data_IF_883092252325
#
_entry.id   IF_883092252325
#
_cell.length_a   1.000
_cell.length_b   1.000
_cell.length_c   1.000
_cell.angle_alpha   90.00
_cell.angle_beta   90.00
_cell.angle_gamma   90.00
#
_symmetry.space_group_name_H-M   'P 1'
#
loop_
_entity.id
_entity.type
_entity.pdbx_description
1 polymer ?
#
# COMPACT_ATOMS: atom_id res chain seq x y z
N UNK A 1 -6.58 -3.80 -5.16
CA UNK A 1 -7.61 -4.15 -6.32
C UNK A 1 -7.61 -4.98 -7.47
N UNK A 2 -6.23 -4.31 -8.15
CA UNK A 2 -5.85 -5.31 -9.16
C UNK A 2 -5.23 -6.48 -9.35
N UNK A 3 -4.46 -6.61 -7.80
CA UNK A 3 -4.53 -8.11 -7.39
C UNK A 3 -5.74 -8.84 -7.69
N UNK A 4 -6.95 -8.67 -6.92
CA UNK A 4 -8.18 -9.24 -7.07
C UNK A 4 -8.70 -9.42 -8.06
N UNK A 5 -8.48 -8.35 -9.14
CA UNK A 5 -9.18 -8.81 -10.29
C UNK A 5 -8.41 -10.10 -11.37
N UNK A 6 -7.09 -10.13 -11.01
CA UNK A 6 -5.99 -10.98 -11.04
C UNK A 6 -6.78 -12.70 -10.94
N UNK A 7 -6.76 -12.55 -9.85
CA UNK A 7 -7.48 -13.97 -9.04
C UNK A 7 -8.93 -14.37 -9.06
N UNK A 8 -9.87 -13.47 -9.59
CA UNK A 8 -11.40 -13.54 -9.74
C UNK A 8 -11.65 -13.86 -11.27
N UNK A 9 -11.21 -13.03 -12.12
CA UNK A 9 -11.12 -13.19 -13.39
C UNK A 9 -10.87 -14.21 -13.69
N UNK A 10 -12.02 -14.92 -14.85
CA UNK A 10 -11.46 -16.26 -15.50
C UNK A 10 -11.17 -15.91 -16.57
N UNK A 11 -10.93 -14.71 -17.56
CA UNK A 11 -10.65 -14.71 -18.73
C UNK A 11 -9.99 -13.37 -18.89
N UNK A 12 -9.32 -13.31 -19.54
CA UNK A 12 -8.10 -12.15 -19.84
C UNK A 12 -9.14 -10.88 -20.41
N UNK A 13 -10.29 -11.40 -20.59
CA UNK A 13 -10.83 -10.30 -21.35
C UNK A 13 -11.72 -9.53 -20.07
N UNK A 14 -12.05 -10.73 -19.36
CA UNK A 14 -12.74 -9.93 -18.13
C UNK A 14 -11.43 -9.24 -17.42
N UNK A 15 -10.73 -9.98 -16.88
CA UNK A 15 -9.10 -9.31 -16.30
C UNK A 15 -9.08 -7.75 -16.53
N UNK A 16 -9.29 -7.50 -18.20
CA UNK A 16 -9.15 -6.40 -19.01
C UNK A 16 -10.11 -5.28 -18.84
N UNK A 17 -11.80 -5.83 -19.14
CA UNK A 17 -12.76 -5.51 -18.59
C UNK A 17 -12.31 -4.27 -17.19
N UNK A 18 -12.43 -5.57 -16.01
CA UNK A 18 -11.93 -4.66 -14.71
C UNK A 18 -10.77 -3.89 -14.30
N UNK A 19 -9.84 -4.05 -14.84
CA UNK A 19 -8.59 -3.36 -15.15
C UNK A 19 -9.15 -1.77 -15.71
N UNK A 20 -9.80 -1.93 -16.42
CA UNK A 20 -10.29 -0.76 -17.59
C UNK A 20 -11.64 0.17 -16.02
N UNK A 21 -12.30 -0.46 -15.77
CA UNK A 21 -12.97 0.04 -14.64
C UNK A 21 -12.54 0.56 -13.81
N UNK A 22 -10.79 -0.27 -12.95
CA UNK A 22 -10.50 0.52 -12.10
C UNK A 22 -9.76 1.68 -12.47
N UNK A 23 -9.18 1.72 -14.09
CA UNK A 23 -8.32 2.84 -14.43
C UNK A 23 -9.88 3.86 -14.52
N UNK A 24 -10.43 3.84 -14.91
CA UNK A 24 -11.49 5.16 -14.70
C UNK A 24 -11.79 5.50 -13.40
N UNK A 25 -11.97 4.45 -12.79
CA UNK A 25 -12.77 5.36 -10.84
C UNK A 25 -11.07 5.85 -10.74
N UNK A 26 -10.22 6.19 -10.64
CA UNK A 26 -8.73 6.38 -10.63
C UNK A 26 -9.33 7.65 -11.38
N UNK A 27 -9.23 7.86 -12.49
CA UNK A 27 -9.46 8.84 -13.62
C UNK A 27 -10.32 9.85 -13.33
N UNK A 28 -11.59 9.13 -12.31
CA UNK A 28 -12.73 10.01 -11.97
C UNK A 28 -11.85 10.84 -10.88
N UNK A 29 -10.96 9.87 -10.18
CA UNK A 29 -10.61 10.84 -8.81
C UNK A 29 -9.71 11.27 -8.66
N UNK A 30 -9.35 11.73 -10.07
CA UNK A 30 -8.24 13.07 -10.70
C UNK A 30 -7.01 12.54 -10.38
N UNK A 31 -6.83 10.95 -10.29
CA UNK A 31 -5.24 10.90 -10.39
C UNK A 31 -4.48 10.90 -11.89
N UNK A 32 -3.40 10.97 -11.80
CA UNK A 32 -2.37 11.49 -13.22
C UNK A 32 -2.26 9.90 -13.85
N UNK A 33 -2.51 9.89 -14.96
CA UNK A 33 -2.51 8.64 -16.13
C UNK A 33 -1.37 8.01 -16.03
N UNK A 34 -0.21 8.82 -15.61
CA UNK A 34 1.22 8.36 -15.44
C UNK A 34 1.37 7.53 -14.19
N UNK A 35 0.44 7.89 -13.74
CA UNK A 35 0.91 7.66 -12.15
C UNK A 35 -0.43 6.23 -11.56
N UNK A 36 -1.49 5.82 -12.48
CA UNK A 36 -1.94 4.79 -12.58
C UNK A 36 -1.23 3.44 -13.69
N UNK A 37 -0.88 3.90 -14.04
CA UNK A 37 -0.02 2.30 -15.01
C UNK A 37 1.26 2.71 -14.32
N UNK A 38 2.08 3.22 -13.13
CA UNK A 38 2.81 2.95 -12.65
C UNK A 38 2.53 2.15 -11.28
N UNK A 39 1.13 2.67 -11.05
CA UNK A 39 0.76 0.98 -9.71
C UNK A 39 0.41 -0.13 -10.15
N UNK A 40 -0.32 -0.42 -11.27
CA UNK A 40 -0.32 -1.41 -12.16
C UNK A 40 0.68 -2.22 -12.32
N UNK A 41 1.79 -1.50 -12.92
CA UNK A 41 3.59 -2.13 -13.37
C UNK A 41 3.83 -2.75 -11.33
N UNK A 42 3.70 -1.97 -10.83
CA UNK A 42 4.26 -2.11 -9.68
C UNK A 42 3.93 -3.45 -8.46
N UNK A 43 2.09 -3.28 -9.12
CA UNK A 43 1.09 -4.41 -8.55
C UNK A 43 2.05 -5.69 -9.48
N UNK A 44 1.97 -6.39 -10.30
CA UNK A 44 2.95 -6.71 -11.18
C UNK A 44 4.04 -7.05 -10.36
N UNK A 45 4.84 -6.26 -10.40
CA UNK A 45 6.44 -6.53 -10.17
C UNK A 45 6.51 -7.28 -8.43
N UNK A 46 5.43 -6.79 -7.55
CA UNK A 46 5.35 -7.15 -6.26
C UNK A 46 4.90 -8.79 -6.41
N UNK A 47 4.44 -9.11 -7.70
CA UNK A 47 3.61 -10.73 -7.62
C UNK A 47 4.96 -11.47 -8.54
N UNK A 48 6.04 -10.74 -8.50
CA UNK A 48 7.27 -11.58 -9.55
C UNK A 48 6.63 -11.49 -11.45
N UNK A 49 5.99 -10.82 -11.36
CA UNK A 49 5.67 -10.56 -12.80
C UNK A 49 5.81 -9.37 -13.59
N UNK A 50 7.32 -9.89 -14.40
CA UNK A 50 7.82 -8.70 -15.46
C UNK A 50 7.64 -8.70 -16.45
N UNK A 51 6.72 -9.88 -17.37
CA UNK A 51 6.29 -9.75 -18.36
C UNK A 51 5.19 -9.33 -18.41
N UNK A 52 4.92 -8.47 -19.78
CA UNK A 52 3.19 -8.04 -19.78
C UNK A 52 2.41 -9.26 -20.05
N UNK A 53 0.96 -8.82 -19.71
CA UNK A 53 -0.01 -9.79 -19.57
C UNK A 53 -0.72 -10.09 -20.65
N UNK A 54 -0.73 -11.36 -21.62
CA UNK A 54 -1.45 -11.48 -22.71
C UNK A 54 -2.45 -12.49 -22.72
N UNK A 55 -3.21 -12.94 -23.84
CA UNK A 55 -4.12 -14.07 -23.56
C UNK A 55 -3.47 -15.45 -23.36
N UNK A 56 -2.07 -15.51 -23.90
CA UNK A 56 -1.44 -16.69 -23.48
C UNK A 56 -0.93 -17.20 -22.38
N UNK A 57 -0.52 -15.92 -21.56
CA UNK A 57 0.35 -16.21 -20.65
C UNK A 57 -0.54 -15.65 -19.25
N UNK A 58 -2.06 -15.46 -19.65
CA UNK A 58 -2.62 -14.93 -18.20
C UNK A 58 -3.27 -15.77 -17.53
N UNK A 59 -3.69 -17.52 -17.57
CA UNK A 59 -3.68 -18.92 -16.73
C UNK A 59 -2.36 -19.02 -16.06
N UNK A 60 -1.24 -18.72 -16.61
CA UNK A 60 -0.75 -19.56 -15.91
C UNK A 60 0.00 -18.92 -14.85
N UNK A 61 0.32 -17.25 -14.96
CA UNK A 61 0.31 -16.25 -14.00
C UNK A 61 -1.27 -16.37 -13.18
N UNK A 62 -2.49 -16.04 -13.73
CA UNK A 62 -3.21 -16.21 -12.44
C UNK A 62 -2.90 -17.54 -11.45
N UNK A 63 -2.72 -18.21 -11.58
CA UNK A 63 -2.45 -20.04 -11.23
C UNK A 63 -1.56 -19.57 -10.27
N UNK A 64 -0.37 -18.98 -10.44
CA UNK A 64 0.30 -18.52 -9.73
C UNK A 64 0.41 -17.36 -8.82
N UNK A 65 -1.03 -16.67 -9.21
CA UNK A 65 -1.05 -16.10 -7.82
C UNK A 65 -1.93 -16.65 -7.17
N UNK A 66 -3.39 -17.54 -7.14
CA UNK A 66 -3.79 -18.32 -6.71
C UNK A 66 -3.54 -19.49 -5.71
N UNK A 67 -2.02 -19.65 -6.02
CA UNK A 67 -1.62 -20.49 -5.26
C UNK A 67 0.00 -20.57 -4.43
N UNK A 68 0.05 -18.75 -4.68
CA UNK A 68 0.93 -18.39 -4.00
C UNK A 68 0.64 -18.26 -2.53
N UNK A 69 1.50 -18.68 -1.54
CA UNK A 69 0.97 -18.88 0.29
C UNK A 69 0.76 -17.90 0.55
N UNK A 70 -0.67 -17.77 0.59
CA UNK A 70 -0.91 -16.37 1.67
C UNK A 70 0.25 -15.83 2.39
N UNK A 71 0.33 -14.98 2.55
CA UNK A 71 1.72 -14.44 3.28
C UNK A 71 0.53 -14.33 4.60
N UNK A 72 0.91 -15.21 5.39
CA UNK A 72 0.44 -15.16 6.61
C UNK A 72 0.72 -13.60 7.61
N UNK A 73 -0.30 -12.94 7.80
CA UNK A 73 0.20 -11.66 8.88
C UNK A 73 1.36 -11.59 10.10
N UNK A 74 2.32 -11.79 9.85
CA UNK A 74 2.95 -12.26 11.25
C UNK A 74 2.22 -11.91 12.45
N UNK A 75 1.87 -12.69 13.70
CA UNK A 75 1.24 -12.49 14.91
C UNK A 75 1.89 -11.52 15.30
N UNK A 76 1.05 -10.37 15.23
CA UNK A 76 1.78 -9.03 15.98
C UNK A 76 2.06 -9.47 17.87
N UNK A 77 3.00 -8.97 18.29
CA UNK A 77 3.01 -9.17 19.97
C UNK A 77 2.73 -8.22 20.54
N UNK A 78 1.14 -7.68 21.12
CA UNK A 78 0.45 -7.29 21.76
C UNK A 78 0.98 -6.33 23.20
N UNK A 79 1.83 -7.76 23.55
CA UNK A 79 2.66 -7.45 24.94
C UNK A 79 3.73 -6.30 25.04
N UNK A 80 4.21 -6.44 23.28
CA UNK A 80 5.71 -5.63 23.35
C UNK A 80 6.03 -4.51 22.18
N UNK A 81 4.38 -4.32 21.71
CA UNK A 81 3.71 -3.12 20.54
C UNK A 81 2.23 -2.64 21.21
N UNK A 82 3.12 -1.37 20.85
CA UNK A 82 1.67 -0.37 21.16
C UNK A 82 1.03 0.70 19.53
N UNK A 83 -0.04 0.31 19.10
CA UNK A 83 -0.32 1.31 17.95
C UNK A 83 -0.54 2.28 18.35
N UNK A 84 -0.28 3.59 18.13
CA UNK A 84 -0.87 4.85 18.11
C UNK A 84 -1.09 5.42 17.03
N UNK A 85 -2.12 5.38 16.64
CA UNK A 85 -3.14 6.32 15.77
C UNK A 85 -3.24 7.75 15.57
N UNK A 86 -2.69 8.20 14.82
CA UNK A 86 -2.86 10.40 14.89
C UNK A 86 -3.29 10.79 13.31
N UNK A 87 -4.23 11.41 12.95
CA UNK A 87 -4.86 11.92 12.39
C UNK A 87 -4.17 13.09 11.37
N UNK A 88 -3.56 12.77 10.45
CA UNK A 88 -2.69 13.33 9.61
C UNK A 88 -3.30 15.06 9.03
N UNK A 89 -1.91 15.80 9.59
CA UNK A 89 -2.14 17.08 8.94
C UNK A 89 -0.70 17.09 8.28
N UNK A 90 -0.90 18.51 7.42
CA UNK A 90 0.77 19.14 6.93
C UNK A 90 1.63 19.21 7.81
N UNK A 91 0.75 20.06 8.59
CA UNK A 91 1.85 20.39 9.95
C UNK A 91 2.58 19.41 10.88
N UNK A 92 2.29 18.23 10.46
CA UNK A 92 2.67 17.24 11.10
C UNK A 92 3.56 16.21 10.63
N UNK A 93 4.09 16.78 9.47
CA UNK A 93 5.11 15.87 8.72
C UNK A 93 6.38 15.84 9.65
N UNK A 94 6.64 16.39 10.25
CA UNK A 94 7.95 15.80 11.34
C UNK A 94 7.31 15.04 12.88
N UNK A 95 5.60 14.40 12.79
CA UNK A 95 5.62 14.19 13.78
C UNK A 95 5.79 12.67 13.97
N UNK A 96 6.42 11.99 12.88
CA UNK A 96 6.80 10.50 13.91
C UNK A 96 8.16 10.72 14.67
N UNK A 97 9.07 11.52 13.54
CA UNK A 97 10.48 11.61 14.51
C UNK A 97 10.27 12.39 15.71
N UNK A 98 9.59 13.79 15.96
CA UNK A 98 9.20 14.34 17.04
C UNK A 98 8.48 13.30 18.25
N UNK A 99 7.67 12.27 17.81
CA UNK A 99 7.11 11.75 18.64
C UNK A 99 8.14 10.54 19.02
N UNK A 100 8.94 9.84 18.30
CA UNK A 100 10.11 8.81 18.91
C UNK A 100 11.13 9.29 19.57
N UNK A 101 11.22 10.87 19.18
CA UNK A 101 12.26 12.01 20.29
C UNK A 101 11.10 11.85 21.47
N UNK A 102 10.90 12.43 21.67
CA UNK A 102 9.69 12.67 23.28
C UNK A 102 9.54 10.69 23.71
N UNK A 103 9.05 10.44 23.30
CA UNK A 103 9.20 8.52 23.64
C UNK A 103 10.33 8.48 24.34
N UNK A 104 11.51 8.50 23.93
CA UNK A 104 13.05 7.57 24.04
C UNK A 104 13.64 8.92 25.16
N UNK A 105 12.77 10.22 25.07
CA UNK A 105 13.19 11.25 25.99
C UNK A 105 12.63 11.28 27.43
N UNK A 106 11.29 10.50 27.30
CA UNK A 106 10.57 10.60 28.91
C UNK A 106 10.55 9.31 29.51
N UNK A 107 10.86 8.09 28.17
CA UNK A 107 10.30 6.49 28.64
C UNK A 107 11.70 5.73 28.15
N UNK A 108 12.71 6.42 27.74
CA UNK A 108 13.92 5.25 27.61
C UNK A 108 14.77 5.09 28.40
N UNK A 109 14.18 5.73 29.97
CA UNK A 109 14.89 4.73 30.96
C UNK A 109 13.59 4.08 31.80
N UNK A 110 12.51 4.03 30.84
CA UNK A 110 11.73 3.75 31.84
C UNK A 110 11.34 1.88 31.62
N UNK A 111 10.74 1.03 32.13
CA UNK A 111 10.08 0.26 31.55
C UNK A 111 8.87 -0.17 30.64
N UNK A 112 8.57 1.15 30.34
CA UNK A 112 7.57 1.62 29.23
C UNK A 112 8.64 1.33 27.66
N UNK A 113 10.00 2.03 27.82
CA UNK A 113 10.42 1.42 26.68
C UNK A 113 10.62 0.31 25.67
N UNK A 114 10.56 -0.81 26.85
CA UNK A 114 10.43 -1.87 26.43
C UNK A 114 9.00 -2.17 24.89
N UNK A 115 8.05 -1.08 25.30
CA UNK A 115 7.42 -1.01 24.60
C UNK A 115 7.64 -0.43 22.89
N UNK A 116 7.36 -0.93 21.92
CA UNK A 116 7.75 -0.62 20.75
C UNK A 116 6.27 0.07 19.91
N UNK A 117 6.20 1.51 20.49
CA UNK A 117 5.12 2.46 19.30
C UNK A 117 5.29 2.30 17.64
N UNK A 118 4.14 1.75 17.34
CA UNK A 118 4.23 1.71 16.16
C UNK A 118 3.25 2.76 15.40
N UNK A 119 3.33 4.04 15.04
CA UNK A 119 2.85 4.82 14.23
C UNK A 119 1.95 4.55 13.14
N UNK A 120 0.45 4.83 13.16
CA UNK A 120 -0.46 4.59 12.67
C UNK A 120 -1.12 6.03 11.77
N UNK A 121 -1.21 6.08 11.15
CA UNK A 121 -2.47 7.41 10.40
C UNK A 121 -3.84 6.70 9.82
N UNK A 122 -4.75 7.29 11.00
CA UNK A 122 -6.48 7.25 11.08
C UNK A 122 -6.97 7.99 9.82
N UNK A 123 -6.71 7.40 8.36
CA UNK A 123 -7.28 8.12 7.47
C UNK A 123 -6.59 9.03 6.57
N UNK A 124 -6.54 9.40 5.08
CA UNK A 124 -5.98 9.05 4.24
C UNK A 124 -6.06 9.93 3.17
N UNK A 125 -7.11 11.06 3.02
CA UNK A 125 -6.79 12.03 1.64
C UNK A 125 -5.70 13.23 2.26
N UNK A 126 -5.46 13.42 2.88
CA UNK A 126 -3.91 14.52 3.17
C UNK A 126 -2.57 13.67 2.85
N UNK A 127 -2.95 12.18 3.29
CA UNK A 127 -1.30 11.66 2.52
C UNK A 127 -1.41 11.54 1.21
N UNK A 128 -2.48 11.06 0.60
CA UNK A 128 -2.73 11.46 -0.70
C UNK A 128 -2.33 12.73 -1.30
N UNK A 129 -2.83 14.07 -0.74
CA UNK A 129 -2.12 15.21 -1.08
C UNK A 129 -1.21 15.00 -1.03
N UNK A 130 -0.33 15.06 -0.26
CA UNK A 130 1.03 15.06 0.10
C UNK A 130 2.09 14.33 -0.48
N UNK A 131 1.62 12.99 -1.04
CA UNK A 131 2.56 11.83 -2.28
C UNK A 131 2.16 12.15 -3.60
N UNK A 132 1.23 13.66 -4.17
CA UNK A 132 0.99 14.05 -5.24
C UNK A 132 1.72 15.03 -5.52
N UNK A 133 1.80 16.13 -4.19
CA UNK A 133 2.81 17.19 -4.36
C UNK A 133 4.41 16.68 -4.15
N UNK A 134 5.17 15.76 -3.51
CA UNK A 134 6.30 15.44 -3.41
C UNK A 134 6.99 15.17 -4.54
N UNK A 135 5.98 15.03 -5.54
CA UNK A 135 6.52 14.75 -7.00
C UNK A 135 6.96 15.82 -7.95
N UNK A 136 7.49 16.78 -7.14
CA UNK A 136 8.75 17.46 -8.03
C UNK A 136 9.13 17.05 -9.27
N UNK A 137 8.78 16.88 -10.12
CA UNK A 137 9.68 16.56 -11.59
C UNK A 137 10.61 17.08 -11.68
N UNK A 138 11.81 16.46 -11.65
CA UNK A 138 12.88 16.81 -12.25
C UNK A 138 13.32 15.76 -13.33
#
# INVERSE_FOLDING_TARGET
MLLRALRYCSTFQEYLNEREKLRMALLLNKYPNKFIDKQFEHVLLKCNIDQLLNVNNYELIRQKIIDSPIKEKMPVDYGNVMFVHFTYCLSMKTFPKKFHALWHKYFGESPINEILPVLGTRNVKNLQRQLIHTRQIK
#
